data_IF_940093303401
#
_entry.id   IF_940093303401
#
_cell.length_a   1.000
_cell.length_b   1.000
_cell.length_c   1.000
_cell.angle_alpha   90.00
_cell.angle_beta   90.00
_cell.angle_gamma   90.00
#
_symmetry.space_group_name_H-M   'P 1'
#
loop_
_entity.id
_entity.type
_entity.pdbx_description
1 polymer ?
#
# COMPACT_ATOMS: atom_id res chain seq x y z
N UNK A 1 18.46 -12.91 9.51
CA UNK A 1 17.82 -11.94 8.91
C UNK A 1 19.61 -10.90 9.23
N UNK A 2 20.01 -10.42 7.64
CA UNK A 2 20.93 -9.53 7.39
C UNK A 2 20.47 -8.10 8.13
N UNK A 3 21.25 -7.43 7.81
CA UNK A 3 21.28 -5.55 8.46
C UNK A 3 20.25 -5.05 7.15
N UNK A 4 20.59 -4.90 5.86
CA UNK A 4 19.97 -4.66 4.75
C UNK A 4 18.58 -5.29 4.56
N UNK A 5 18.32 -6.88 5.29
CA UNK A 5 17.19 -7.38 4.79
C UNK A 5 16.08 -6.48 5.72
N UNK A 6 17.22 -6.16 7.35
CA UNK A 6 16.22 -5.67 8.49
C UNK A 6 15.54 -4.31 8.19
N UNK A 7 16.82 -3.16 7.13
CA UNK A 7 16.67 -1.61 7.16
C UNK A 7 15.09 -1.98 5.86
N UNK A 8 15.15 -2.96 4.74
CA UNK A 8 14.65 -2.84 3.80
C UNK A 8 12.91 -3.29 4.19
N UNK A 9 13.07 -4.27 5.65
CA UNK A 9 11.70 -4.85 5.92
C UNK A 9 10.83 -3.35 6.81
N UNK A 10 11.76 -2.57 7.62
CA UNK A 10 11.76 -1.09 8.05
C UNK A 10 10.83 -0.51 7.43
N UNK A 11 11.38 -0.14 5.83
CA UNK A 11 11.36 0.52 5.02
C UNK A 11 9.65 0.25 4.44
N UNK A 12 9.29 -1.12 3.89
CA UNK A 12 8.22 -1.88 4.00
C UNK A 12 7.26 -1.61 4.84
N UNK A 13 7.44 -1.11 5.83
CA UNK A 13 6.62 -0.93 6.97
C UNK A 13 5.93 0.45 7.13
N UNK A 14 6.74 1.55 6.92
CA UNK A 14 6.97 2.77 6.95
C UNK A 14 6.34 3.31 5.48
N UNK A 15 6.16 2.58 4.08
CA UNK A 15 5.52 2.89 3.28
C UNK A 15 4.34 2.21 3.25
N UNK A 16 4.16 0.93 4.00
CA UNK A 16 2.64 0.37 4.12
C UNK A 16 1.43 1.21 4.96
N UNK A 17 2.64 1.66 6.12
CA UNK A 17 1.85 2.97 7.04
C UNK A 17 1.47 4.05 6.54
N UNK A 18 1.98 4.40 5.41
CA UNK A 18 1.54 5.73 4.39
C UNK A 18 0.30 5.67 3.60
N UNK A 19 0.87 4.38 2.95
CA UNK A 19 -0.28 4.23 2.33
C UNK A 19 -1.39 3.19 2.29
N UNK A 20 -1.95 3.00 3.80
CA UNK A 20 -2.98 2.50 4.40
C UNK A 20 -3.60 4.37 4.70
N UNK A 21 -3.03 5.36 5.34
CA UNK A 21 -3.44 6.18 5.74
C UNK A 21 -3.80 6.93 4.17
N UNK A 22 -3.29 7.15 3.39
CA UNK A 22 -3.94 7.76 1.92
C UNK A 22 -5.03 6.89 1.55
N UNK A 23 -5.85 5.88 1.59
CA UNK A 23 -6.74 5.11 1.58
C UNK A 23 -7.57 5.13 2.49
N UNK A 24 -7.36 5.43 3.85
CA UNK A 24 -8.46 5.72 5.02
C UNK A 24 -8.39 7.34 4.81
N UNK A 25 -8.18 8.25 4.67
CA UNK A 25 -8.21 9.51 4.38
C UNK A 25 -8.90 9.83 3.04
N UNK A 26 -8.81 9.15 2.23
CA UNK A 26 -9.65 9.08 0.59
C UNK A 26 -10.72 8.93 0.78
N UNK A 27 -11.08 7.39 1.70
CA UNK A 27 -12.58 6.82 1.87
C UNK A 27 -13.13 7.54 2.76
N UNK A 28 -12.57 8.28 3.88
CA UNK A 28 -13.15 9.40 5.51
C UNK A 28 -13.91 10.37 4.17
N UNK A 29 -12.80 11.05 3.50
CA UNK A 29 -12.63 11.95 2.75
C UNK A 29 -14.41 11.86 1.73
N UNK A 30 -14.50 11.19 1.11
CA UNK A 30 -15.65 10.08 -0.06
C UNK A 30 -17.03 10.22 0.99
N UNK A 31 -16.59 10.07 1.88
CA UNK A 31 -17.88 9.40 3.45
C UNK A 31 -18.04 11.42 3.34
N UNK A 32 -17.28 11.90 4.51
CA UNK A 32 -17.89 13.03 4.48
C UNK A 32 -18.45 14.40 3.36
N UNK A 33 -18.23 13.93 1.62
CA UNK A 33 -18.87 14.78 0.97
C UNK A 33 -19.77 14.02 0.20
N UNK A 34 -20.26 12.86 0.04
CA UNK A 34 -20.97 12.08 -0.79
C UNK A 34 -21.86 11.24 0.02
N UNK A 35 -21.24 11.00 1.27
CA UNK A 35 -22.22 9.67 2.39
C UNK A 35 -21.82 8.61 1.82
N UNK A 36 -23.39 7.60 2.09
CA UNK A 36 -23.24 6.22 0.92
C UNK A 36 -23.27 6.21 0.17
N UNK A 37 -23.94 7.35 -1.04
CA UNK A 37 -23.61 7.08 -2.36
C UNK A 37 -21.99 7.53 -2.95
N UNK A 38 -20.98 8.04 -2.23
CA UNK A 38 -19.87 8.19 -2.62
C UNK A 38 -18.90 6.28 -2.19
N UNK A 39 -19.81 5.91 -1.12
CA UNK A 39 -18.62 4.41 -0.73
C UNK A 39 -19.18 3.86 -2.23
N UNK A 40 -20.79 3.31 -2.36
CA UNK A 40 -21.25 2.97 -3.33
C UNK A 40 -20.33 2.97 -4.90
N UNK A 41 -19.98 4.36 -5.44
CA UNK A 41 -19.20 4.87 -6.36
C UNK A 41 -18.05 4.02 -6.30
N UNK A 42 -17.23 3.79 -5.10
CA UNK A 42 -16.17 2.98 -5.33
C UNK A 42 -16.26 1.61 -5.89
N UNK A 43 -17.33 0.65 -5.32
CA UNK A 43 -17.28 -0.38 -6.20
C UNK A 43 -18.27 -0.64 -7.52
N UNK A 44 -18.25 0.59 -8.05
CA UNK A 44 -18.81 0.80 -9.77
C UNK A 44 -17.64 0.43 -10.12
N UNK A 45 -17.76 -0.51 -11.52
CA UNK A 45 -16.42 -0.78 -12.22
C UNK A 45 -15.91 0.33 -13.39
N UNK A 46 -16.55 1.11 -13.60
CA UNK A 46 -16.38 2.64 -14.14
C UNK A 46 -14.95 3.55 -13.24
N UNK A 47 -15.12 2.97 -12.03
CA UNK A 47 -14.44 3.34 -11.24
C UNK A 47 -13.20 2.48 -10.64
N UNK A 48 -13.00 1.78 -12.09
CA UNK A 48 -11.61 0.64 -11.46
C UNK A 48 -10.53 1.59 -11.42
N UNK A 49 -10.16 2.47 -12.22
CA UNK A 49 -8.99 3.51 -12.09
C UNK A 49 -8.72 3.70 -10.63
N UNK A 50 -9.11 3.86 -9.90
CA UNK A 50 -9.21 4.57 -8.36
C UNK A 50 -8.70 3.17 -7.51
N UNK A 51 -9.43 1.74 -7.76
CA UNK A 51 -8.31 0.68 -7.70
C UNK A 51 -7.39 0.42 -7.88
N UNK A 52 -7.05 0.85 -9.06
CA UNK A 52 -5.47 1.13 -9.68
C UNK A 52 -4.63 1.72 -9.24
N UNK A 53 -5.02 2.83 -9.22
CA UNK A 53 -4.24 4.01 -8.21
C UNK A 53 -3.85 3.78 -6.89
N UNK A 54 -4.57 3.02 -6.21
CA UNK A 54 -4.58 3.20 -4.95
C UNK A 54 -3.72 1.65 -4.93
N UNK A 55 -4.06 0.48 -5.80
CA UNK A 55 -2.91 -0.57 -5.74
C UNK A 55 -1.29 0.08 -6.05
N UNK A 56 -1.53 0.78 -6.52
CA UNK A 56 0.71 1.40 -7.20
C UNK A 56 0.51 2.35 -6.45
N UNK A 57 0.14 2.56 -5.03
CA UNK A 57 0.52 3.19 -3.75
C UNK A 57 1.19 2.95 -3.01
N UNK A 58 0.89 1.38 -2.98
CA UNK A 58 1.55 0.19 -2.41
C UNK A 58 2.58 -0.42 -2.71
N UNK A 59 2.94 -0.24 -3.69
CA UNK A 59 4.41 -0.76 -4.76
C UNK A 59 5.40 -0.74 -3.96
N UNK A 60 5.84 1.11 -3.30
CA UNK A 60 7.20 0.95 -2.35
C UNK A 60 7.25 0.06 -1.68
N UNK A 61 5.88 -0.02 -0.90
CA UNK A 61 6.21 -0.94 0.17
C UNK A 61 6.07 -2.81 -0.08
N UNK A 62 5.49 -2.84 -0.90
CA UNK A 62 5.86 -4.64 -1.79
C UNK A 62 7.49 -4.47 -2.27
N UNK A 63 7.57 -3.81 -3.12
CA UNK A 63 8.85 -3.48 -3.48
C UNK A 63 10.00 -3.57 -2.36
N UNK A 64 10.09 -3.19 -1.28
CA UNK A 64 10.69 -3.11 -0.08
C UNK A 64 10.57 -4.54 0.86
N UNK A 65 9.60 -5.08 1.29
CA UNK A 65 8.81 -6.23 1.39
C UNK A 65 10.14 -7.60 0.51
N UNK A 66 9.74 -7.29 -0.85
CA UNK A 66 10.44 -7.93 -1.71
C UNK A 66 12.04 -8.36 -1.97
N UNK A 67 12.41 -7.26 -1.66
CA UNK A 67 13.57 -6.42 -0.95
C UNK A 67 14.33 -7.24 -0.08
N UNK A 68 13.75 -7.05 0.87
CA UNK A 68 13.94 -7.72 2.73
C UNK A 68 14.40 -9.48 1.82
N UNK A 69 13.22 -9.79 1.88
CA UNK A 69 13.25 -11.32 1.30
C UNK A 69 14.32 -11.62 0.81
N UNK A 70 14.45 -11.25 -0.82
CA UNK A 70 15.86 -11.56 -1.02
C UNK A 70 16.77 -11.30 -0.64
N UNK A 71 17.59 -10.50 0.03
CA UNK A 71 19.02 -9.74 0.73
C UNK A 71 18.90 -11.23 2.18
N UNK A 72 17.72 -11.57 2.76
CA UNK A 72 17.64 -12.45 3.42
C UNK A 72 18.08 -13.85 3.09
N UNK A 73 17.57 -14.43 1.85
CA UNK A 73 17.61 -15.49 0.88
C UNK A 73 18.97 -15.57 0.50
N UNK A 74 19.61 -14.55 0.01
CA UNK A 74 21.05 -14.69 -0.61
C UNK A 74 22.01 -14.59 0.61
N UNK A 75 21.81 -14.13 1.90
CA UNK A 75 22.57 -14.30 3.08
C UNK A 75 22.71 -15.66 4.01
N UNK A 76 21.85 -16.63 3.43
CA UNK A 76 21.48 -17.99 3.94
C UNK A 76 22.34 -19.09 2.78
N UNK A 77 22.63 -18.59 1.73
CA UNK A 77 23.50 -19.29 0.54
C UNK A 77 24.85 -18.89 1.09
#
# INVERSE_FOLDING_TARGET
MTDLGRIFRRVGWIFLAIAVNIVVIGVGALWLEAGQAGIEALFDPANAWIWLTTALTFAPAVGSFYASWLFNRRSAE
#
